data_IF_915476480896
#
_entry.id   IF_915476480896
#
_cell.length_a   1.000
_cell.length_b   1.000
_cell.length_c   1.000
_cell.angle_alpha   90.00
_cell.angle_beta   90.00
_cell.angle_gamma   90.00
#
_symmetry.space_group_name_H-M   'P 1'
#
loop_
_entity.id
_entity.type
_entity.pdbx_description
1 polymer ?
#
# COMPACT_ATOMS: atom_id res chain seq x y z
N UNK A 1 -9.08 -1.88 19.76
CA UNK A 1 -8.47 -3.01 18.04
C UNK A 1 -7.22 -3.15 18.13
N UNK A 2 -6.38 -3.83 17.58
CA UNK A 2 -5.12 -4.29 17.29
C UNK A 2 -4.56 -3.13 15.87
N UNK A 3 -4.22 -2.16 17.01
CA UNK A 3 -4.01 -1.00 15.57
C UNK A 3 -2.63 -1.33 14.62
N UNK A 4 -2.14 -2.97 14.77
CA UNK A 4 -0.92 -3.78 13.99
C UNK A 4 -0.96 -4.55 13.40
N UNK A 5 -2.80 -5.11 12.79
CA UNK A 5 -3.00 -6.34 12.14
C UNK A 5 -3.36 -5.63 10.59
N UNK A 6 -3.77 -4.59 10.09
CA UNK A 6 -3.98 -4.69 9.04
C UNK A 6 -2.88 -2.81 8.51
N UNK A 7 -2.48 -3.01 7.92
CA UNK A 7 -1.85 -1.45 7.12
C UNK A 7 -2.82 -1.08 5.66
N UNK A 8 -2.07 0.53 5.46
CA UNK A 8 -3.37 0.72 4.45
C UNK A 8 -2.48 1.37 3.20
N UNK A 9 -2.41 1.09 2.05
CA UNK A 9 -1.70 1.26 0.90
C UNK A 9 -2.65 2.72 0.30
N UNK A 10 -3.69 2.96 0.94
CA UNK A 10 -4.17 3.97 -0.04
C UNK A 10 -4.01 5.13 -0.10
N UNK A 11 -4.50 6.44 -0.71
CA UNK A 11 -4.21 7.25 -1.05
C UNK A 11 -4.89 8.51 0.89
N UNK A 12 -5.87 7.71 1.50
CA UNK A 12 -6.95 8.09 3.00
C UNK A 12 -4.97 7.99 4.00
N UNK A 13 -4.05 6.77 3.37
CA UNK A 13 -3.08 6.22 4.30
C UNK A 13 -1.46 6.68 3.51
N UNK A 14 -1.87 8.19 2.69
CA UNK A 14 -0.91 9.00 2.30
C UNK A 14 0.29 8.25 1.32
N UNK A 15 -0.42 7.39 0.57
CA UNK A 15 0.39 6.67 -0.89
C UNK A 15 -0.34 7.59 -2.03
N UNK A 16 0.73 7.49 -2.99
CA UNK A 16 0.32 7.47 -4.53
C UNK A 16 0.66 6.71 -4.79
N UNK A 17 -0.53 6.10 -5.63
CA UNK A 17 -0.23 4.93 -7.02
C UNK A 17 0.12 5.15 -7.83
N UNK A 18 0.98 4.54 -8.36
CA UNK A 18 1.60 5.26 -9.60
C UNK A 18 1.23 4.07 -10.67
N UNK A 19 0.80 2.73 -10.62
CA UNK A 19 0.99 1.89 -11.32
C UNK A 19 -0.07 0.98 -10.73
N UNK A 20 -1.28 0.14 -11.21
CA UNK A 20 -1.70 -0.74 -10.96
C UNK A 20 -3.00 -1.63 -12.22
N UNK A 21 -3.07 -2.52 -12.04
CA UNK A 21 -4.20 -3.37 -12.54
C UNK A 21 -5.37 -3.81 -11.71
N UNK A 22 -6.83 -3.23 -11.88
CA UNK A 22 -7.59 -3.30 -11.14
C UNK A 22 -8.09 -4.74 -11.23
N UNK A 23 -7.91 -5.08 -11.77
CA UNK A 23 -8.68 -6.83 -12.01
C UNK A 23 -7.17 -8.35 -12.09
N UNK A 24 -6.21 -7.70 -11.34
CA UNK A 24 -5.34 -8.04 -10.75
C UNK A 24 -5.62 -8.70 -9.16
N UNK A 25 -5.57 -9.88 -9.17
CA UNK A 25 -5.58 -10.67 -8.16
C UNK A 25 -4.02 -10.80 -7.02
N UNK A 26 -2.88 -10.70 -8.44
CA UNK A 26 -1.55 -10.91 -7.59
C UNK A 26 -0.62 -9.96 -8.91
N UNK A 27 -0.16 -9.01 -7.85
CA UNK A 27 0.55 -8.05 -8.87
C UNK A 27 1.78 -6.91 -7.79
N UNK A 28 2.84 -6.45 -8.80
CA UNK A 28 3.31 -5.72 -8.10
C UNK A 28 2.75 -4.25 -8.54
N UNK A 29 2.42 -3.66 -7.55
CA UNK A 29 1.88 -1.90 -7.33
C UNK A 29 2.98 -1.40 -7.33
N UNK A 30 3.06 0.13 -7.96
CA UNK A 30 4.01 0.71 -7.77
C UNK A 30 3.67 1.63 -7.28
N UNK A 31 4.02 2.72 -6.18
CA UNK A 31 3.58 3.23 -5.34
C UNK A 31 4.69 4.38 -4.33
N UNK A 32 4.14 5.43 -4.01
CA UNK A 32 5.03 6.38 -3.52
C UNK A 32 3.73 6.82 -2.86
N UNK A 33 5.31 8.06 -1.43
CA UNK A 33 4.54 8.29 -0.39
C UNK A 33 4.16 9.82 -0.71
N UNK A 34 3.20 10.44 -0.58
CA UNK A 34 2.83 11.65 -1.00
C UNK A 34 3.17 12.97 0.26
N UNK A 35 4.27 12.68 1.16
CA UNK A 35 4.54 13.14 1.76
C UNK A 35 6.07 12.69 2.44
N UNK A 36 6.86 13.31 2.56
CA UNK A 36 8.47 12.48 3.50
C UNK A 36 7.88 12.56 5.01
N UNK A 37 7.18 13.01 5.58
CA UNK A 37 6.73 13.24 6.89
C UNK A 37 5.81 12.11 7.41
N UNK A 38 5.30 11.53 6.44
CA UNK A 38 4.05 10.47 6.70
C UNK A 38 5.50 8.94 6.83
N UNK A 39 4.82 8.34 7.84
CA UNK A 39 5.29 7.39 8.71
C UNK A 39 4.32 6.51 8.36
N UNK A 40 4.15 5.61 7.50
CA UNK A 40 3.70 4.10 7.04
C UNK A 40 3.91 3.15 7.96
N UNK A 41 2.36 2.94 8.88
CA UNK A 41 2.27 1.85 9.80
C UNK A 41 2.60 0.47 8.43
N UNK A 42 2.85 0.79 7.52
CA UNK A 42 3.12 -1.08 7.12
C UNK A 42 4.83 -1.14 7.41
N UNK A 43 5.60 -0.26 7.89
CA UNK A 43 7.12 -0.98 8.24
C UNK A 43 6.91 -0.74 9.41
N UNK A 44 5.89 -1.04 10.35
CA UNK A 44 6.13 -1.25 11.62
C UNK A 44 5.70 -2.80 12.14
N UNK A 45 6.82 -3.11 13.21
CA UNK A 45 6.96 -4.23 13.79
C UNK A 45 7.30 -5.50 13.05
N UNK A 46 6.69 -6.30 12.33
CA UNK A 46 7.31 -7.49 11.47
C UNK A 46 7.92 -6.28 10.20
N UNK A 47 7.62 -5.66 9.66
CA UNK A 47 7.83 -5.19 8.47
C UNK A 47 6.36 -5.65 7.28
N UNK A 48 6.45 -4.87 6.36
CA UNK A 48 5.53 -5.20 5.37
C UNK A 48 5.34 -6.34 4.44
N UNK A 49 6.15 -7.25 4.86
CA UNK A 49 6.16 -8.88 4.48
C UNK A 49 4.81 -9.66 5.17
N UNK A 50 3.71 -10.53 4.48
CA UNK A 50 3.14 -11.26 5.17
C UNK A 50 1.39 -9.94 5.92
N UNK A 51 1.87 -8.92 5.81
CA UNK A 51 0.63 -8.21 6.42
C UNK A 51 -0.18 -8.29 5.04
N UNK A 52 -1.39 -7.73 5.70
CA UNK A 52 -2.96 -7.62 5.35
C UNK A 52 -2.51 -5.90 4.98
N UNK A 53 -2.58 -5.33 3.13
CA UNK A 53 -3.28 -3.99 3.43
C UNK A 53 -4.37 -3.95 2.67
N UNK A 54 -5.07 -2.81 3.01
CA UNK A 54 -6.07 -2.20 2.03
C UNK A 54 -5.60 -1.65 0.64
N UNK A 55 -6.02 -2.32 0.03
CA UNK A 55 -6.48 -1.70 -1.73
C UNK A 55 -7.12 -0.93 -2.11
N UNK A 56 -6.50 0.25 -2.64
CA UNK A 56 -7.37 1.26 -3.38
C UNK A 56 -8.68 1.19 -4.28
N UNK A 57 -9.41 1.64 -4.04
CA UNK A 57 -10.77 0.89 -4.95
C UNK A 57 -10.72 0.24 -6.58
N UNK A 58 -9.86 1.28 -7.07
CA UNK A 58 -9.58 0.72 -8.66
C UNK A 58 -7.82 0.21 -8.82
N UNK A 59 -7.67 -1.02 -7.73
CA UNK A 59 -6.31 -1.25 -7.20
C UNK A 59 -6.19 -2.87 -7.00
N UNK A 60 -6.90 -3.57 -7.91
CA UNK A 60 -7.06 -5.09 -7.43
C UNK A 60 -8.19 -5.58 -7.78
N UNK A 61 -8.18 -7.25 -8.14
CA UNK A 61 -9.90 -7.15 -7.99
C UNK A 61 -10.82 -7.59 -6.36
N UNK A 62 -9.77 -7.40 -5.17
CA UNK A 62 -10.46 -7.48 -3.90
C UNK A 62 -9.86 -6.03 -2.76
N UNK A 63 -10.91 -5.68 -2.05
CA UNK A 63 -10.22 -4.63 -1.30
C UNK A 63 -9.17 -4.68 0.11
N UNK A 64 -8.78 -6.19 -0.31
CA UNK A 64 -7.39 -6.15 0.57
C UNK A 64 -6.55 -7.38 -0.01
N UNK A 65 -5.46 -7.11 0.43
CA UNK A 65 -4.23 -8.29 -0.49
C UNK A 65 -3.59 -8.64 0.74
N UNK A 66 -2.62 -9.79 0.58
CA UNK A 66 -1.43 -9.78 1.36
C UNK A 66 -0.32 -9.15 0.70
N UNK A 67 0.69 -8.43 1.25
CA UNK A 67 1.73 -8.04 0.66
C UNK A 67 3.22 -9.44 0.94
N UNK A 68 3.32 -9.69 -0.48
CA UNK A 68 3.86 -10.91 -0.43
C UNK A 68 5.64 -10.37 -0.80
N UNK A 69 5.68 -9.00 -1.35
CA UNK A 69 7.49 -8.44 -0.81
C UNK A 69 6.96 -6.87 -1.15
N UNK A 70 7.93 -6.23 -0.40
CA UNK A 70 7.93 -4.65 -0.80
C UNK A 70 9.73 -4.31 -0.79
N UNK A 71 9.66 -3.49 -2.30
CA UNK A 71 10.93 -3.31 -2.44
C UNK A 71 10.90 -1.86 -3.46
N UNK A 72 12.22 -0.96 -2.92
CA UNK A 72 12.49 0.16 -4.02
C UNK A 72 12.48 -0.26 -5.56
N UNK A 73 11.83 0.55 -6.26
CA UNK A 73 11.61 0.11 -7.68
C UNK A 73 12.52 0.71 -8.31
N UNK A 74 13.37 -0.07 -9.34
CA UNK A 74 14.03 0.48 -10.23
C UNK A 74 13.79 1.45 -11.05
N UNK A 75 12.39 1.82 -11.56
CA UNK A 75 11.85 2.42 -12.27
C UNK A 75 11.18 3.92 -11.19
N UNK A 76 11.91 4.96 -10.90
CA UNK A 76 11.60 5.96 -9.64
C UNK A 76 10.95 7.05 -10.77
N UNK A 77 10.20 6.55 -11.70
CA UNK A 77 9.65 8.02 -12.67
C UNK A 77 8.55 7.99 -11.84
N UNK A 78 7.81 9.02 -11.79
CA UNK A 78 6.35 9.62 -11.57
C UNK A 78 5.59 10.33 -12.54
N UNK A 79 4.71 9.70 -13.50
CA UNK A 79 3.89 9.74 -14.08
C UNK A 79 3.37 11.28 -13.92
N UNK A 80 2.97 11.91 -14.93
CA UNK A 80 2.55 13.45 -14.20
C UNK A 80 0.94 13.17 -13.73
N UNK A 81 -0.16 12.10 -13.87
CA UNK A 81 -1.34 11.78 -13.77
C UNK A 81 -0.92 12.21 -11.94
N UNK A 82 0.14 11.55 -11.39
CA UNK A 82 0.54 11.15 -10.14
C UNK A 82 1.24 12.57 -9.32
N UNK A 83 1.92 13.26 -10.15
CA UNK A 83 3.00 14.12 -9.73
C UNK A 83 2.23 15.48 -8.95
N UNK A 84 1.07 15.79 -9.69
CA UNK A 84 0.28 16.25 -8.81
C UNK A 84 -0.26 16.61 -7.43
N UNK A 85 -0.18 14.92 -7.15
CA UNK A 85 -0.63 14.53 -5.60
C UNK A 85 0.09 14.21 -4.68
N UNK A 86 1.63 14.56 -5.18
CA UNK A 86 2.86 14.61 -3.95
C UNK A 86 3.56 16.15 -3.65
N UNK A 87 3.34 16.00 -2.52
CA UNK A 87 3.61 17.15 -1.52
C UNK A 87 5.09 17.38 -1.06
N UNK A 88 5.85 17.80 -1.84
CA UNK A 88 7.44 17.72 -1.62
C UNK A 88 7.24 19.69 -1.76
N UNK A 89 7.93 20.08 -0.42
CA UNK A 89 8.37 21.52 -0.71
C UNK A 89 9.82 21.36 -0.40
N UNK A 90 10.61 20.62 0.11
CA UNK A 90 12.03 20.54 -0.27
C UNK A 90 12.48 20.21 -1.35
N UNK A 91 12.42 20.27 -2.21
CA UNK A 91 12.90 19.81 -3.67
C UNK A 91 13.53 17.98 -3.61
N UNK A 92 13.06 17.29 -2.83
CA UNK A 92 13.51 15.69 -3.06
C UNK A 92 12.83 15.58 -3.81
N UNK A 93 13.59 13.97 -4.53
CA UNK A 93 12.75 13.37 -5.39
C UNK A 93 11.92 12.20 -4.44
N UNK A 94 10.48 11.98 -4.67
CA UNK A 94 9.86 10.74 -3.93
C UNK A 94 10.50 9.63 -4.19
N UNK A 95 10.70 8.81 -3.26
CA UNK A 95 11.21 7.46 -3.25
C UNK A 95 10.14 6.36 -4.00
N UNK A 96 10.10 5.98 -5.20
CA UNK A 96 9.54 5.10 -5.55
C UNK A 96 9.38 3.57 -4.89
N UNK A 97 8.59 2.78 -4.51
CA UNK A 97 7.89 1.03 -4.50
C UNK A 97 7.73 0.44 -4.94
N UNK A 98 7.84 -0.57 -4.92
CA UNK A 98 7.16 -2.05 -5.60
C UNK A 98 6.59 -2.90 -4.69
N UNK A 99 5.10 -3.06 -4.40
CA UNK A 99 4.89 -3.65 -3.40
C UNK A 99 4.08 -4.58 -4.50
N UNK A 100 4.92 -6.20 -4.11
CA UNK A 100 4.34 -7.42 -4.59
C UNK A 100 3.01 -7.54 -3.76
N UNK A 101 2.03 -7.81 -4.10
CA UNK A 101 0.60 -8.29 -3.51
C UNK A 101 -0.09 -9.57 -4.32
N UNK A 102 -0.33 -10.49 -3.30
CA UNK A 102 -1.00 -11.68 -3.78
C UNK A 102 -2.14 -11.91 -2.77
N UNK A 103 -3.32 -12.68 -3.33
CA UNK A 103 -4.58 -13.50 -2.70
C UNK A 103 -4.71 -14.58 -2.33
N UNK A 104 -3.19 -14.63 -1.34
CA UNK A 104 -3.24 -15.78 -0.63
C UNK A 104 -3.89 -15.71 0.73
N UNK A 105 -5.00 -15.52 0.61
CA UNK A 105 -6.27 -14.84 1.61
C UNK A 105 -6.44 -16.69 2.00
N UNK A 106 -5.79 -17.21 3.23
CA UNK A 106 -6.23 -17.93 4.13
C UNK A 106 -6.67 -17.65 5.44
N UNK A 107 -8.06 -17.73 5.02
CA UNK A 107 -9.22 -17.56 5.63
C UNK A 107 -9.01 -16.63 6.95
N UNK A 108 -9.59 -15.55 6.34
CA UNK A 108 -9.56 -14.23 7.31
C UNK A 108 -10.95 -14.47 8.14
N UNK A 109 -10.76 -15.09 8.93
CA UNK A 109 -11.93 -15.26 9.76
C UNK A 109 -11.98 -13.56 10.75
N UNK A 110 -12.64 -12.96 10.25
CA UNK A 110 -12.86 -11.81 11.03
C UNK A 110 -13.81 -11.61 12.21
N UNK A 111 -13.17 -12.02 13.48
CA UNK A 111 -13.72 -12.57 14.68
C UNK A 111 -14.61 -11.32 15.44
N UNK A 112 -15.53 -10.70 15.02
CA UNK A 112 -16.44 -9.47 15.43
C UNK A 112 -16.68 -9.56 16.58
N UNK A 113 -15.96 -8.80 17.56
CA UNK A 113 -16.08 -8.49 19.08
C UNK A 113 -17.77 -8.34 19.30
N UNK A 114 -18.73 -9.36 19.72
CA UNK A 114 -19.65 -8.85 20.29
C UNK A 114 -20.07 -8.11 21.24
N UNK A 115 -19.95 -6.49 21.36
CA UNK A 115 -20.36 -6.03 22.92
C UNK A 115 -21.26 -6.20 23.26
N UNK A 116 -21.13 -7.18 24.44
CA UNK A 116 -22.27 -7.16 25.19
C UNK A 116 -22.54 -6.63 26.80
#
# INVERSE_FOLDING_TARGET
GAPHAISDITPAAGWVILDCDANSMAQDIRLTRNSPLLVSHLFDGAGPVHKYVRLPENCGSEPFARVANLRVHENQSIPEHAASKISRRDGTAPQVFAISIDDDVRTIVVKIPNNN
#
